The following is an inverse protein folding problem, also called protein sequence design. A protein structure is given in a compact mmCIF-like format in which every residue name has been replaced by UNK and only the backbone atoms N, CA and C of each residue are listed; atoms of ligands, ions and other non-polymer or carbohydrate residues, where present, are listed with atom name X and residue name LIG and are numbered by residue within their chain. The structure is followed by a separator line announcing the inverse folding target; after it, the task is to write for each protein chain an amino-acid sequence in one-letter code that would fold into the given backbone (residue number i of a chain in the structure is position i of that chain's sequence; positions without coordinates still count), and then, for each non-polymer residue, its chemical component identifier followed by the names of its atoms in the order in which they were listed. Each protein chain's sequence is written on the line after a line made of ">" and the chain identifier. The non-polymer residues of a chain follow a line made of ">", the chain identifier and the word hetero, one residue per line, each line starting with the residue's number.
data_IF_847565254012
#
_entry.id   IF_847565254012
#
_cell.length_a   1.000
_cell.length_b   1.000
_cell.length_c   1.000
_cell.angle_alpha   90.00
_cell.angle_beta   90.00
_cell.angle_gamma   90.00
#
_symmetry.space_group_name_H-M   'P 1'
#
loop_
_entity.id
_entity.type
_entity.pdbx_description
1 polymer ?
#
# COMPACT_ATOMS: atom_id res chain seq x y z
N UNK A 1 3.28 -13.78 4.22
CA UNK A 1 4.50 -12.79 3.42
C UNK A 1 5.82 -12.78 4.47
N UNK A 2 7.06 -12.67 4.04
CA UNK A 2 8.48 -12.72 4.93
C UNK A 2 9.42 -11.36 4.24
N UNK A 3 10.36 -11.39 4.76
CA UNK A 3 10.66 -9.82 4.07
C UNK A 3 10.42 -8.85 3.19
N UNK A 4 9.29 -8.13 4.09
CA UNK A 4 8.60 -7.33 3.16
C UNK A 4 9.64 -6.28 3.41
N UNK A 5 9.93 -5.75 1.83
CA UNK A 5 10.21 -4.28 1.74
C UNK A 5 9.61 -3.55 1.10
N UNK A 6 9.65 -2.24 1.50
CA UNK A 6 8.60 -0.98 0.66
C UNK A 6 9.77 0.48 -0.20
N UNK A 7 9.08 0.37 -1.06
CA UNK A 7 10.25 1.78 -1.74
C UNK A 7 9.19 2.22 -2.15
N UNK A 8 10.04 3.45 -2.40
CA UNK A 8 9.22 4.60 -3.61
C UNK A 8 8.37 5.68 -2.08
N UNK A 9 8.92 5.26 -0.81
CA UNK A 9 8.32 6.47 0.00
C UNK A 9 9.05 7.85 0.13
N UNK A 10 10.20 8.02 -0.43
CA UNK A 10 10.88 9.05 -1.12
C UNK A 10 10.32 10.54 -1.94
N UNK A 11 9.23 9.16 -2.64
CA UNK A 11 8.31 10.34 -3.67
C UNK A 11 7.02 10.86 -3.03
N UNK A 12 6.72 10.67 -2.11
CA UNK A 12 5.83 11.16 -1.08
C UNK A 12 5.74 12.85 -0.52
N UNK A 13 5.15 13.33 -1.67
CA UNK A 13 4.90 15.13 -1.68
C UNK A 13 3.43 15.56 -1.15
N UNK A 14 3.19 16.76 -0.84
CA UNK A 14 1.89 16.69 -0.21
C UNK A 14 1.10 17.54 -1.68
N UNK A 15 -0.29 16.79 -1.88
CA UNK A 15 -1.25 17.72 -2.87
C UNK A 15 -2.05 18.67 -2.42
N UNK A 16 -1.97 19.92 -3.31
CA UNK A 16 -2.85 20.99 -3.02
C UNK A 16 -2.01 21.31 -0.87
N UNK A 17 -3.10 21.99 -0.70
CA UNK A 17 -2.98 23.43 0.35
C UNK A 17 -3.03 22.66 1.29
N UNK A 18 -2.47 23.20 2.83
CA UNK A 18 -2.97 22.71 4.22
C UNK A 18 -4.22 23.79 4.11
N UNK A 19 -4.80 23.19 4.76
CA UNK A 19 -6.23 23.74 5.30
C UNK A 19 -6.37 24.03 6.93
N UNK A 20 -6.34 25.37 6.82
CA UNK A 20 -6.65 25.65 8.49
C UNK A 20 -8.66 25.61 8.76
N UNK A 21 -8.79 25.01 9.07
CA UNK A 21 -10.64 25.27 9.79
C UNK A 21 -10.53 26.32 10.76
N UNK A 22 -11.12 27.90 10.07
CA UNK A 22 -11.40 28.95 11.13
C UNK A 22 -12.34 28.20 12.53
N UNK A 23 -11.90 28.58 13.46
CA UNK A 23 -12.51 28.36 14.91
C UNK A 23 -11.66 27.02 15.19
N UNK A 24 -11.24 26.61 14.99
CA UNK A 24 -10.66 25.08 15.28
C UNK A 24 -9.38 24.97 15.25
N UNK A 25 -8.20 24.56 16.15
CA UNK A 25 -6.88 24.34 16.57
C UNK A 25 -6.68 23.39 15.61
N UNK A 26 -7.52 22.69 14.83
CA UNK A 26 -7.14 22.02 14.14
C UNK A 26 -6.72 22.12 12.67
N UNK A 27 -5.70 21.76 12.06
CA UNK A 27 -4.90 22.28 10.35
C UNK A 27 -5.09 20.94 9.72
N UNK A 28 -6.07 20.70 8.95
CA UNK A 28 -6.62 19.47 7.88
C UNK A 28 -5.15 19.16 6.87
N UNK A 29 -4.54 18.45 6.39
CA UNK A 29 -3.70 18.32 5.72
C UNK A 29 -3.49 17.15 4.84
N UNK A 30 -4.10 17.48 3.38
CA UNK A 30 -4.40 16.25 2.31
C UNK A 30 -3.14 16.00 2.32
N UNK A 31 -2.51 15.10 1.87
CA UNK A 31 -1.37 14.31 1.16
C UNK A 31 -1.88 13.50 -0.14
N UNK A 32 -1.64 13.65 -0.97
CA UNK A 32 -1.68 12.37 -1.77
C UNK A 32 -0.58 12.15 -2.74
N UNK A 33 -0.22 10.61 -2.79
CA UNK A 33 0.71 10.07 -3.15
C UNK A 33 0.11 10.04 -4.95
N UNK A 34 0.51 11.08 -5.92
CA UNK A 34 0.25 11.00 -7.61
C UNK A 34 1.29 9.88 -8.08
N UNK A 35 2.08 9.78 -7.29
CA UNK A 35 3.44 8.95 -8.23
C UNK A 35 3.34 7.34 -8.46
N UNK A 36 3.05 7.03 -9.58
CA UNK A 36 3.47 5.78 -9.75
C UNK A 36 4.90 5.26 -8.66
N UNK A 37 4.78 3.69 -8.47
CA UNK A 37 5.86 3.05 -8.50
C UNK A 37 6.16 2.86 -6.40
N UNK A 38 4.92 3.02 -6.03
CA UNK A 38 5.11 2.34 -4.51
C UNK A 38 5.48 0.81 -4.83
N UNK A 39 6.51 0.24 -4.54
CA UNK A 39 6.60 -0.97 -4.74
C UNK A 39 6.67 -1.59 -3.29
N UNK A 40 6.15 -2.75 -3.37
CA UNK A 40 6.18 -3.75 -1.94
C UNK A 40 6.46 -4.55 -2.33
N UNK A 41 7.90 -5.10 -2.11
CA UNK A 41 8.28 -6.83 -2.47
C UNK A 41 8.24 -7.76 -1.28
N UNK A 42 8.07 -9.05 -1.63
CA UNK A 42 7.79 -9.76 -0.24
C UNK A 42 7.76 -11.08 -0.75
N UNK A 43 9.04 -12.04 0.10
CA UNK A 43 9.00 -13.35 -0.03
C UNK A 43 7.63 -13.80 0.22
N UNK A 44 6.94 -15.40 -0.35
CA UNK A 44 5.93 -15.70 -0.65
C UNK A 44 5.77 -17.26 -0.32
N UNK A 45 5.18 -17.81 0.66
CA UNK A 45 4.41 -19.05 0.66
C UNK A 45 3.44 -19.01 0.41
N UNK A 46 2.74 -20.04 -0.43
CA UNK A 46 0.95 -20.09 -0.75
C UNK A 46 0.76 -21.61 -0.82
N UNK A 47 -0.49 -22.26 0.23
CA UNK A 47 -0.95 -22.83 0.41
C UNK A 47 -2.26 -22.93 -0.83
N UNK A 48 -2.43 -23.53 -2.06
CA UNK A 48 -3.45 -23.59 -2.41
C UNK A 48 -3.88 -24.84 -2.74
N UNK A 49 -4.96 -25.08 -2.84
CA UNK A 49 -6.26 -26.60 -3.15
C UNK A 49 -5.41 -27.41 -4.01
N UNK A 50 -4.44 -26.71 -4.92
CA UNK A 50 -3.71 -27.80 -5.75
C UNK A 50 -2.46 -28.26 -5.41
N UNK A 51 -1.84 -27.39 -5.02
CA UNK A 51 -0.19 -27.55 -3.84
C UNK A 51 0.32 -26.31 -3.29
N UNK A 52 1.27 -26.57 -2.36
CA UNK A 52 1.77 -25.82 -1.96
C UNK A 52 3.35 -24.83 -2.57
N UNK A 53 2.91 -24.22 -2.59
CA UNK A 53 4.07 -22.95 -3.28
C UNK A 53 5.11 -22.02 -2.75
N UNK A 54 6.00 -22.73 -2.32
CA UNK A 54 7.40 -22.32 -2.02
C UNK A 54 8.31 -21.08 -2.33
N UNK A 55 8.48 -20.27 -1.98
CA UNK A 55 9.72 -19.40 -2.37
C UNK A 55 9.17 -18.64 -3.60
N UNK A 56 8.22 -18.22 -3.30
CA UNK A 56 7.50 -17.52 -4.78
C UNK A 56 8.32 -15.91 -3.82
N UNK A 57 8.99 -14.78 -4.89
CA UNK A 57 8.78 -13.20 -4.83
C UNK A 57 7.79 -13.08 -5.17
N UNK A 58 7.12 -12.10 -4.66
CA UNK A 58 5.68 -11.31 -4.47
C UNK A 58 6.24 -9.57 -4.88
N UNK A 59 5.74 -9.34 -5.77
CA UNK A 59 5.87 -7.73 -6.20
C UNK A 59 4.25 -7.27 -6.08
N UNK A 60 4.12 -6.22 -4.89
CA UNK A 60 2.81 -5.50 -5.32
C UNK A 60 3.25 -3.97 -5.60
N UNK A 61 2.74 -3.46 -6.66
CA UNK A 61 3.12 -2.26 -7.12
C UNK A 61 1.39 -1.53 -6.97
N UNK A 62 1.83 -0.69 -6.39
CA UNK A 62 0.97 0.43 -5.58
C UNK A 62 0.68 1.96 -6.34
N UNK A 63 -0.41 2.35 -7.00
CA UNK A 63 -0.31 3.99 -7.50
C UNK A 63 -1.22 4.41 -6.84
N UNK A 64 -1.46 6.05 -7.00
CA UNK A 64 -2.32 7.01 -6.22
C UNK A 64 -2.61 7.20 -4.92
N UNK A 65 -1.87 7.10 -3.84
CA UNK A 65 -2.56 6.37 -2.75
C UNK A 65 -2.99 7.61 -1.86
N UNK A 66 -3.82 7.82 -1.34
CA UNK A 66 -3.94 8.96 -0.40
C UNK A 66 -3.87 9.01 1.00
N UNK A 67 -3.38 9.80 1.49
CA UNK A 67 -2.78 9.63 3.40
C UNK A 67 -3.25 11.27 3.40
N UNK A 68 -4.09 10.93 4.88
CA UNK A 68 -4.98 12.49 5.31
C UNK A 68 -3.94 12.23 6.73
N UNK A 69 -3.77 13.60 6.79
CA UNK A 69 -2.74 14.08 8.29
C UNK A 69 -3.68 15.51 8.69
N UNK A 70 -4.10 14.97 10.08
CA UNK A 70 -4.67 15.70 11.12
C UNK A 70 -3.69 16.59 12.20
N UNK A 71 -3.34 17.85 12.24
CA UNK A 71 -2.55 17.90 13.35
C UNK A 71 -3.37 18.79 14.28
N UNK A 72 -2.90 18.91 15.15
CA UNK A 72 -3.53 20.01 16.41
C UNK A 72 -2.83 20.97 16.73
N UNK A 73 -2.60 22.38 16.63
CA UNK A 73 -1.70 23.34 17.53
C UNK A 73 -1.69 23.33 18.31
N UNK A 74 -1.38 23.28 19.25
CA UNK A 74 -1.41 24.04 20.68
C UNK A 74 -0.21 25.51 20.63
N UNK A 75 -0.55 26.25 21.31
CA UNK A 75 0.16 27.08 20.91
C UNK A 75 1.58 27.34 19.98
N UNK A 76 2.32 26.88 20.38
CA UNK A 76 3.93 27.06 19.46
C UNK A 76 3.77 25.70 18.78
N UNK A 77 2.80 24.40 19.05
CA UNK A 77 3.78 23.35 18.81
C UNK A 77 2.78 22.54 18.23
N UNK A 78 3.04 22.01 17.32
CA UNK A 78 1.85 20.74 16.40
C UNK A 78 1.31 19.51 16.99
N UNK A 79 0.70 19.40 17.13
CA UNK A 79 0.19 17.19 17.26
C UNK A 79 -0.35 16.54 16.51
N UNK A 80 0.69 15.59 16.61
CA UNK A 80 -0.49 14.22 14.83
C UNK A 80 -1.50 14.46 15.60
N UNK A 81 -2.83 14.29 15.19
CA UNK A 81 -3.81 13.74 15.90
C UNK A 81 -4.09 12.27 15.22
N UNK A 82 -4.00 12.39 13.84
CA UNK A 82 -4.25 11.17 13.09
C UNK A 82 -3.59 11.37 11.79
N UNK A 83 -3.30 10.15 11.43
CA UNK A 83 -2.72 9.73 10.39
C UNK A 83 -3.39 8.33 9.45
N UNK A 84 -3.91 8.19 8.41
CA UNK A 84 -4.71 7.53 7.69
C UNK A 84 -4.06 7.37 6.41
N UNK A 85 -3.89 6.43 6.23
CA UNK A 85 -4.04 6.11 4.58
C UNK A 85 -5.49 5.86 4.55
N UNK A 86 -5.87 6.94 3.46
CA UNK A 86 -7.32 6.45 2.94
C UNK A 86 -7.76 5.58 2.00
N UNK A 87 -7.01 5.20 1.10
CA UNK A 87 -7.60 4.95 0.05
C UNK A 87 -6.13 4.64 -0.85
N UNK A 88 -6.21 3.17 -1.38
CA UNK A 88 -5.44 2.88 -2.06
C UNK A 88 -6.14 2.45 -4.03
N UNK A 89 -5.88 3.66 -5.10
CA UNK A 89 -7.03 3.43 -6.26
C UNK A 89 -6.64 2.57 -6.74
N UNK A 90 -4.89 1.98 -7.41
CA UNK A 90 -4.73 0.86 -8.23
C UNK A 90 -3.55 0.43 -7.46
N UNK A 91 -4.10 -1.18 -7.40
CA UNK A 91 -2.93 -2.44 -6.79
C UNK A 91 -2.84 -3.27 -8.20
N UNK A 92 -1.35 -3.18 -8.35
CA UNK A 92 -0.92 -4.93 -9.24
C UNK A 92 -0.20 -5.53 -8.37
N UNK A 93 -0.59 -6.71 -8.67
CA UNK A 93 0.59 -8.11 -8.03
C UNK A 93 0.43 -8.89 -9.27
N UNK A 94 2.28 -8.63 -9.16
CA UNK A 94 3.13 -9.70 -10.08
C UNK A 94 3.86 -10.99 -8.93
N UNK A 95 4.03 -12.27 -9.24
CA UNK A 95 4.26 -12.91 -8.88
C UNK A 95 4.93 -14.12 -9.52
N UNK A 96 6.13 -14.52 -8.82
CA UNK A 96 7.69 -15.29 -9.58
C UNK A 96 8.38 -16.03 -8.84
N UNK A 97 9.08 -16.88 -9.92
CA UNK A 97 9.87 -17.73 -8.78
C UNK A 97 9.27 -19.22 -8.87
N UNK A 98 8.56 -19.67 -9.53
CA UNK A 98 8.27 -20.85 -9.89
C UNK A 98 7.52 -21.02 -11.73
N UNK A 99 8.47 -21.81 -12.63
CA UNK A 99 8.48 -22.14 -13.52
C UNK A 99 6.80 -22.64 -14.33
N UNK A 100 6.30 -23.57 -12.64
CA UNK A 100 4.51 -24.10 -12.87
C UNK A 100 3.77 -22.92 -12.78
N UNK A 101 4.46 -21.23 -12.20
CA UNK A 101 3.56 -20.48 -11.64
C UNK A 101 3.52 -19.36 -13.16
N UNK A 102 4.70 -19.06 -13.19
CA UNK A 102 4.89 -18.68 -14.70
C UNK A 102 4.12 -19.32 -15.97
N UNK A 103 4.02 -20.72 -15.68
CA UNK A 103 3.66 -21.31 -16.91
C UNK A 103 1.88 -21.81 -16.84
N UNK A 104 1.69 -21.29 -15.82
CA UNK A 104 -0.04 -21.89 -14.86
C UNK A 104 -1.17 -20.94 -14.71
N UNK A 105 -1.91 -20.01 -15.83
CA UNK A 105 -2.47 -19.14 -15.47
C UNK A 105 -3.42 -19.40 -14.50
N UNK A 106 -3.89 -20.40 -14.29
CA UNK A 106 -4.94 -21.01 -13.17
C UNK A 106 -4.10 -20.78 -11.81
N UNK A 107 -3.01 -21.34 -11.51
CA UNK A 107 -2.37 -21.28 -9.91
C UNK A 107 -1.95 -20.04 -9.94
N UNK A 108 -1.58 -18.83 -11.15
CA UNK A 108 -1.33 -17.34 -10.70
C UNK A 108 -2.65 -16.47 -10.21
N UNK A 109 -3.82 -17.20 -11.17
CA UNK A 109 -5.12 -16.52 -10.61
C UNK A 109 -5.41 -16.58 -8.98
N UNK A 110 -5.11 -17.77 -9.20
CA UNK A 110 -6.24 -18.24 -7.73
C UNK A 110 -4.50 -17.34 -6.60
N UNK A 111 -3.52 -17.37 -7.02
CA UNK A 111 -2.77 -16.74 -5.92
C UNK A 111 -2.76 -15.10 -5.68
N UNK A 112 -3.18 -14.44 -6.68
CA UNK A 112 -3.93 -13.04 -6.91
C UNK A 112 -5.00 -13.17 -6.20
N UNK A 113 -5.90 -13.65 -6.47
CA UNK A 113 -7.05 -13.52 -5.34
C UNK A 113 -6.68 -13.71 -3.91
N UNK A 114 -6.18 -14.58 -3.64
CA UNK A 114 -5.75 -14.69 -1.82
C UNK A 114 -4.84 -13.56 -1.46
N UNK A 115 -4.22 -12.89 -2.36
CA UNK A 115 -3.48 -11.71 -2.04
C UNK A 115 -4.51 -10.55 -2.09
N UNK A 116 -5.08 -10.38 -3.03
CA UNK A 116 -6.52 -9.21 -3.45
C UNK A 116 -7.46 -9.37 -2.09
N UNK A 117 -7.48 -10.46 -1.50
CA UNK A 117 -8.35 -10.72 -0.47
C UNK A 117 -7.69 -10.42 0.77
N UNK A 118 -6.57 -10.53 0.98
CA UNK A 118 -5.78 -9.86 2.33
C UNK A 118 -5.96 -8.39 2.26
N UNK A 119 -5.73 -8.00 1.03
CA UNK A 119 -5.28 -6.32 1.17
C UNK A 119 -6.80 -5.92 1.19
N UNK A 120 -7.94 -6.14 0.84
CA UNK A 120 -9.31 -5.72 0.95
C UNK A 120 -9.88 -5.94 2.27
N UNK A 121 -8.87 -6.39 2.76
CA UNK A 121 -9.69 -6.84 4.86
C UNK A 121 -9.33 -5.68 5.48
N UNK A 122 -8.34 -5.29 5.16
CA UNK A 122 -7.68 -4.38 6.48
C UNK A 122 -7.62 -3.13 6.68
#
# INVERSE_FOLDING_TARGET
>A
MKNITVQGLSHIYRNGNAVMKNNSNIIDIQLQLNDKNIIVTSDLNVKTDIKNFENLNCQISYDNIHINFKFEKNHDQFKVKEFKIVHFENCQVNIQGSSEVEANDYACRQIRKLINQSINKA
#
